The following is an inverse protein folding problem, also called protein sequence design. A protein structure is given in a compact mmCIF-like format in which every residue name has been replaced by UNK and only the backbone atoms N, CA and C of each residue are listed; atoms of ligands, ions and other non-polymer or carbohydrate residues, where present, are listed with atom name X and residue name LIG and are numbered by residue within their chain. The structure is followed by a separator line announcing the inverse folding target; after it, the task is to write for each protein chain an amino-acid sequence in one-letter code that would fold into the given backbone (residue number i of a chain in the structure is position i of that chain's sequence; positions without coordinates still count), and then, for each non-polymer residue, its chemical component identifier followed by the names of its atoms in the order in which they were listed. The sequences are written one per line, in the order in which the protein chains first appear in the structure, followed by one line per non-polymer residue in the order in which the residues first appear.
data_IF_599128386158
#
_entry.id   IF_599128386158
#
_cell.length_a   1.000
_cell.length_b   1.000
_cell.length_c   1.000
_cell.angle_alpha   90.00
_cell.angle_beta   90.00
_cell.angle_gamma   90.00
#
_symmetry.space_group_name_H-M   'P 1'
#
loop_
_entity.id
_entity.type
_entity.pdbx_description
1 polymer ?
#
# COMPACT_ATOMS: atom_id res chain seq x y z
N UNK A 1 16.04 -19.75 12.75
CA UNK A 1 16.77 -19.44 13.95
C UNK A 1 18.38 -18.97 13.90
N UNK A 2 19.18 -19.52 13.61
CA UNK A 2 20.72 -19.38 13.03
C UNK A 2 20.72 -18.30 12.31
N UNK A 3 20.20 -18.12 11.09
CA UNK A 3 19.62 -16.97 10.11
C UNK A 3 19.31 -15.26 10.61
N UNK A 4 18.50 -15.22 11.47
CA UNK A 4 18.20 -14.86 12.21
C UNK A 4 19.45 -13.79 13.36
N UNK A 5 20.09 -15.19 13.86
CA UNK A 5 21.22 -14.45 14.67
C UNK A 5 22.17 -13.91 14.13
N UNK A 6 22.79 -13.87 12.92
CA UNK A 6 23.32 -13.60 11.89
C UNK A 6 23.23 -12.07 11.62
N UNK A 7 21.81 -11.78 11.35
CA UNK A 7 21.58 -10.67 10.87
C UNK A 7 22.09 -9.33 11.97
N UNK A 8 21.19 -10.40 13.31
CA UNK A 8 21.40 -9.42 14.72
C UNK A 8 22.81 -9.10 15.02
N UNK A 9 23.94 -9.73 14.95
CA UNK A 9 24.99 -9.83 15.24
C UNK A 9 25.99 -9.64 14.28
N UNK A 10 25.76 -9.23 13.32
CA UNK A 10 26.60 -8.53 12.25
C UNK A 10 25.87 -6.86 12.08
N UNK A 11 25.10 -6.85 11.78
CA UNK A 11 24.77 -5.40 11.12
C UNK A 11 23.44 -4.69 12.35
N UNK A 12 23.33 -3.15 12.37
CA UNK A 12 23.07 -2.28 13.06
C UNK A 12 21.48 -2.90 13.31
N UNK A 13 21.17 -2.43 14.87
CA UNK A 13 19.85 -2.59 15.18
C UNK A 13 18.71 -2.38 14.27
N UNK A 14 17.90 -4.02 14.06
CA UNK A 14 16.97 -4.01 12.81
C UNK A 14 16.17 -3.22 12.79
N UNK A 15 15.89 -2.06 11.80
CA UNK A 15 14.49 -1.06 12.06
C UNK A 15 13.36 -1.57 12.58
N UNK A 16 13.32 -2.91 12.25
CA UNK A 16 11.85 -3.61 12.23
C UNK A 16 11.62 -5.06 12.47
N UNK A 17 11.07 -5.66 13.31
CA UNK A 17 10.80 -7.25 14.06
C UNK A 17 10.39 -7.93 12.29
N UNK A 18 9.34 -7.27 11.67
CA UNK A 18 9.00 -7.88 10.70
C UNK A 18 9.73 -8.05 9.55
N UNK A 19 10.78 -7.36 9.14
CA UNK A 19 12.28 -7.31 8.55
C UNK A 19 13.05 -8.87 8.73
N UNK A 20 12.32 -9.48 9.18
CA UNK A 20 12.80 -11.83 9.47
C UNK A 20 11.74 -12.24 9.80
N UNK A 21 10.67 -11.65 9.37
CA UNK A 21 9.19 -12.81 9.99
C UNK A 21 9.40 -13.45 9.03
N UNK A 22 9.62 -13.64 7.93
CA UNK A 22 9.88 -14.68 6.71
C UNK A 22 11.40 -15.18 6.18
N UNK A 23 11.20 -16.02 5.51
CA UNK A 23 13.04 -16.69 5.31
C UNK A 23 13.38 -15.66 3.99
N UNK A 24 12.44 -15.17 3.14
CA UNK A 24 12.40 -14.32 1.95
C UNK A 24 12.58 -13.08 2.67
N UNK A 25 12.02 -12.84 3.32
CA UNK A 25 12.41 -11.07 4.37
C UNK A 25 13.72 -11.20 4.90
N UNK A 26 14.03 -12.50 5.37
CA UNK A 26 15.46 -12.02 6.56
C UNK A 26 16.34 -12.58 4.98
N UNK A 27 16.00 -13.26 4.05
CA UNK A 27 17.36 -13.10 2.78
C UNK A 27 17.66 -11.86 2.23
N UNK A 28 16.69 -11.11 2.24
CA UNK A 28 16.49 -9.70 1.40
C UNK A 28 17.01 -8.62 2.40
N UNK A 29 17.02 -9.00 3.38
CA UNK A 29 17.58 -8.30 4.64
C UNK A 29 19.19 -8.07 4.54
N UNK A 30 19.53 -9.30 4.05
CA UNK A 30 21.10 -9.59 4.21
C UNK A 30 21.29 -9.08 2.96
N UNK A 31 20.85 -9.74 2.20
CA UNK A 31 21.43 -8.99 0.32
C UNK A 31 21.84 -7.88 0.48
N UNK A 32 20.54 -6.81 1.22
CA UNK A 32 20.90 -5.43 1.63
C UNK A 32 21.85 -5.00 1.97
N UNK A 33 22.40 -5.92 3.64
CA UNK A 33 23.35 -4.95 4.12
C UNK A 33 24.87 -5.68 3.12
N UNK A 34 24.29 -6.57 2.80
CA UNK A 34 26.21 -7.31 2.15
C UNK A 34 26.10 -6.03 0.40
N UNK A 35 25.20 -5.77 0.40
CA UNK A 35 25.19 -4.86 -0.93
C UNK A 35 26.09 -3.50 -0.72
N UNK A 36 25.52 -2.72 0.76
CA UNK A 36 26.09 -1.55 1.17
C UNK A 36 26.97 -1.77 2.15
N UNK A 37 27.61 -3.25 2.61
CA UNK A 37 28.84 -3.23 3.12
C UNK A 37 29.80 -3.09 1.82
N UNK A 38 29.51 -3.39 0.89
CA UNK A 38 30.62 -3.09 -0.15
C UNK A 38 30.30 -1.91 -1.63
N UNK A 39 29.56 -1.59 -1.20
CA UNK A 39 29.25 -0.70 -2.49
C UNK A 39 28.49 0.83 -1.16
N UNK A 40 29.62 1.72 -1.00
CA UNK A 40 29.55 2.88 0.11
C UNK A 40 28.33 3.67 -0.71
N UNK A 41 27.20 3.98 0.02
CA UNK A 41 25.89 4.83 -0.72
C UNK A 41 26.57 5.99 -0.42
N UNK A 42 26.72 6.80 -1.54
CA UNK A 42 27.38 8.71 -1.41
C UNK A 42 26.00 9.09 -0.89
N UNK A 43 25.64 9.33 0.52
CA UNK A 43 24.56 9.99 1.04
C UNK A 43 24.34 11.67 0.06
N UNK A 44 25.24 11.81 -0.28
CA UNK A 44 25.36 13.30 -1.46
C UNK A 44 25.12 13.36 -2.58
N UNK A 45 24.79 12.11 -3.47
CA UNK A 45 24.28 11.69 -4.31
C UNK A 45 23.35 12.14 -4.80
N UNK A 46 21.83 12.19 -3.76
CA UNK A 46 21.21 12.73 -3.94
C UNK A 46 20.80 13.78 -3.69
N UNK A 47 19.83 14.92 -4.31
CA UNK A 47 19.45 16.05 -3.68
C UNK A 47 18.42 15.96 -2.32
N UNK A 48 18.55 16.84 -1.94
CA UNK A 48 17.46 16.84 -0.81
C UNK A 48 16.53 17.55 -1.54
N UNK A 49 15.34 16.64 -1.79
CA UNK A 49 14.02 17.28 -1.75
C UNK A 49 13.29 17.95 -0.83
N UNK A 50 12.72 18.95 -1.25
CA UNK A 50 11.88 20.07 -0.35
C UNK A 50 10.74 19.39 -0.49
N UNK A 51 9.77 18.73 0.00
CA UNK A 51 8.65 18.35 0.01
C UNK A 51 7.82 18.50 0.74
N UNK A 52 6.65 18.61 -0.07
CA UNK A 52 5.01 19.30 0.48
C UNK A 52 4.09 18.15 0.61
N UNK A 53 3.83 17.58 1.49
CA UNK A 53 3.08 16.26 1.97
C UNK A 53 1.78 16.47 2.55
N UNK A 54 0.68 16.35 1.48
CA UNK A 54 -0.69 16.76 1.68
C UNK A 54 -1.26 14.97 1.63
N UNK A 55 -1.98 15.34 3.21
CA UNK A 55 -3.20 14.06 3.66
C UNK A 55 -4.01 14.43 3.22
N UNK A 56 -5.19 13.40 2.94
CA UNK A 56 -6.68 13.85 2.94
C UNK A 56 -7.56 12.90 3.90
N UNK A 57 -8.10 13.32 4.51
CA UNK A 57 -8.66 13.01 5.82
C UNK A 57 -10.12 13.08 5.47
N UNK A 58 -10.95 11.83 5.61
CA UNK A 58 -12.31 11.65 6.08
C UNK A 58 -12.56 10.91 7.01
N UNK A 59 -13.69 11.23 7.38
CA UNK A 59 -14.37 10.64 8.55
C UNK A 59 -14.49 8.86 8.32
N UNK A 60 -14.14 8.09 9.51
CA UNK A 60 -14.88 6.59 9.30
C UNK A 60 -15.60 6.21 8.71
N UNK A 61 -16.61 6.51 9.07
CA UNK A 61 -18.15 5.62 8.52
C UNK A 61 -18.17 6.40 7.29
N UNK A 62 -17.93 7.65 6.67
CA UNK A 62 -18.06 8.03 5.57
C UNK A 62 -17.20 7.24 4.71
N UNK A 63 -15.99 6.94 4.71
CA UNK A 63 -14.73 6.29 4.58
C UNK A 63 -15.15 4.97 3.93
N UNK A 64 -15.96 3.95 5.29
CA UNK A 64 -16.43 2.81 4.51
C UNK A 64 -17.59 2.86 3.57
N UNK A 65 -18.32 3.76 4.28
CA UNK A 65 -19.53 3.77 2.76
C UNK A 65 -19.19 3.74 1.47
N UNK A 66 -18.20 4.54 1.35
CA UNK A 66 -17.70 5.14 0.15
C UNK A 66 -16.77 4.04 -0.71
N UNK A 67 -16.17 3.57 -0.11
CA UNK A 67 -15.26 2.08 -0.23
C UNK A 67 -16.28 0.94 -0.52
N UNK A 68 -17.42 0.64 0.34
CA UNK A 68 -18.40 -0.30 -0.07
C UNK A 68 -19.04 0.12 -1.53
N UNK A 69 -19.75 1.39 -1.04
CA UNK A 69 -20.43 1.78 -2.79
C UNK A 69 -19.84 1.34 -3.69
N UNK A 70 -18.21 2.00 -3.90
CA UNK A 70 -17.82 1.52 -5.05
C UNK A 70 -17.10 0.67 -5.49
N UNK A 71 -16.97 -0.07 -4.42
CA UNK A 71 -17.03 -1.79 -4.89
C UNK A 71 -18.29 -2.01 -5.33
N UNK A 72 -19.31 -2.00 -5.06
CA UNK A 72 -21.05 -2.64 -6.00
C UNK A 72 -20.41 -2.16 -7.15
N UNK A 73 -20.42 -0.24 -7.62
CA UNK A 73 -20.34 0.16 -9.02
C UNK A 73 -19.54 -0.52 -9.32
N UNK A 74 -18.07 -0.64 -9.29
CA UNK A 74 -16.96 -1.38 -10.16
C UNK A 74 -17.22 -3.07 -10.37
N UNK A 75 -18.43 -3.43 -9.71
CA UNK A 75 -18.60 -4.94 -10.39
C UNK A 75 -19.75 -4.56 -10.86
N UNK A 76 -20.41 -3.39 -10.98
CA UNK A 76 -21.93 -3.21 -11.80
C UNK A 76 -20.90 -3.56 -13.36
N UNK A 77 -20.20 -2.36 -12.76
CA UNK A 77 -18.86 -2.06 -14.54
C UNK A 77 -18.51 -2.81 -15.14
N UNK A 78 -18.28 -4.07 -14.80
CA UNK A 78 -18.34 -5.56 -15.17
C UNK A 78 -16.69 -5.77 -15.03
N UNK A 79 -16.30 -5.18 -14.13
CA UNK A 79 -14.95 -5.77 -12.92
C UNK A 79 -14.62 -7.49 -13.29
N UNK A 80 -15.56 -7.95 -13.01
CA UNK A 80 -15.29 -9.73 -13.22
C UNK A 80 -15.20 -10.00 -14.79
N UNK A 81 -15.86 -9.26 -15.53
CA UNK A 81 -15.67 -9.51 -17.16
C UNK A 81 -14.09 -9.03 -17.50
N UNK A 82 -13.54 -8.01 -17.24
CA UNK A 82 -11.77 -7.49 -17.14
C UNK A 82 -11.31 -8.47 -17.04
N UNK A 83 -11.32 -9.56 -15.69
CA UNK A 83 -10.70 -10.06 -15.53
C UNK A 83 -10.91 -11.48 -16.26
N UNK A 84 -11.88 -12.25 -16.64
CA UNK A 84 -12.22 -13.03 -17.44
C UNK A 84 -11.21 -12.99 -18.90
N UNK A 85 -11.63 -11.74 -19.26
CA UNK A 85 -10.83 -11.12 -20.68
C UNK A 85 -9.91 -11.51 -20.23
N UNK A 86 -8.70 -11.17 -19.62
CA UNK A 86 -6.80 -11.10 -19.53
C UNK A 86 -7.04 -12.53 -19.06
N UNK A 87 -7.49 -13.39 -18.50
CA UNK A 87 -6.76 -14.96 -18.01
C UNK A 87 -7.45 -15.63 -19.68
N UNK A 88 -8.50 -15.30 -20.74
CA UNK A 88 -8.81 -15.44 -21.96
C UNK A 88 -7.48 -14.68 -23.01
N UNK A 89 -7.08 -13.91 -22.73
CA UNK A 89 -5.84 -13.20 -23.71
C UNK A 89 -4.46 -13.94 -22.89
N UNK A 90 -4.50 -14.99 -21.81
CA UNK A 90 -3.68 -15.96 -22.09
C UNK A 90 -2.77 -15.61 -20.32
N UNK A 91 -3.50 -14.41 -19.71
CA UNK A 91 -2.57 -13.84 -18.52
C UNK A 91 -2.74 -14.99 -17.44
N UNK A 92 -1.39 -15.73 -16.75
CA UNK A 92 -2.07 -16.43 -15.79
C UNK A 92 -2.53 -15.95 -14.64
N UNK A 93 -3.58 -16.86 -13.82
CA UNK A 93 -3.94 -16.66 -12.52
C UNK A 93 -3.67 -16.32 -11.64
N UNK A 94 -2.45 -16.55 -11.38
CA UNK A 94 -1.41 -16.43 -10.30
C UNK A 94 -0.47 -15.03 -10.47
N UNK A 95 -0.43 -14.63 -11.58
CA UNK A 95 0.49 -13.46 -12.20
C UNK A 95 -1.18 -12.48 -11.77
N UNK A 96 -1.69 -12.54 -12.11
CA UNK A 96 -3.60 -11.42 -11.39
C UNK A 96 -3.25 -11.48 -9.97
N UNK A 97 -3.44 -12.57 -9.38
CA UNK A 97 -3.68 -13.27 -7.79
C UNK A 97 -2.14 -12.09 -7.32
N UNK A 98 -1.22 -11.96 -7.65
CA UNK A 98 0.02 -11.26 -7.15
C UNK A 98 -0.18 -10.10 -7.35
N UNK A 99 -1.02 -8.98 -8.37
CA UNK A 99 -0.89 -7.98 -8.75
C UNK A 99 -1.68 -6.57 -7.88
N UNK A 100 -2.98 -7.54 -7.36
CA UNK A 100 -3.62 -6.37 -6.04
C UNK A 100 -4.47 -7.32 -5.78
N UNK A 101 -5.30 -6.39 -4.92
CA UNK A 101 -6.51 -7.03 -3.80
C UNK A 101 -7.52 -7.22 -4.52
N UNK A 102 -8.26 -6.10 -5.62
CA UNK A 102 -9.49 -7.05 -6.57
C UNK A 102 -8.90 -7.77 -7.51
N UNK A 103 -7.79 -7.65 -8.20
CA UNK A 103 -7.48 -8.98 -9.47
C UNK A 103 -7.47 -10.54 -8.55
N UNK A 104 -6.87 -10.39 -7.16
CA UNK A 104 -6.60 -11.41 -6.31
C UNK A 104 -7.86 -12.06 -6.29
N UNK A 105 -9.14 -11.40 -5.04
CA UNK A 105 -10.53 -12.21 -5.27
C UNK A 105 -10.91 -12.64 -6.52
N UNK A 106 -11.42 -10.97 -7.17
CA UNK A 106 -12.07 -11.69 -8.73
C UNK A 106 -11.19 -13.12 -9.50
N UNK A 107 -10.39 -12.96 -9.43
CA UNK A 107 -9.49 -14.35 -10.04
C UNK A 107 -10.00 -15.21 -9.47
N UNK A 108 -9.58 -15.25 -7.93
CA UNK A 108 -9.87 -16.49 -7.57
C UNK A 108 -11.36 -16.76 -7.42
N UNK A 109 -12.51 -16.06 -7.52
CA UNK A 109 -14.17 -16.40 -8.06
C UNK A 109 -14.08 -16.95 -9.74
N UNK A 110 -13.51 -16.49 -10.94
CA UNK A 110 -13.07 -16.38 -12.08
C UNK A 110 -12.87 -18.26 -12.31
N UNK A 111 -11.67 -18.24 -11.81
CA UNK A 111 -11.45 -19.60 -11.63
C UNK A 111 -11.79 -20.83 -11.02
N UNK A 112 -13.20 -20.42 -10.14
CA UNK A 112 -14.05 -21.23 -9.21
C UNK A 112 -13.74 -21.80 -7.81
N UNK A 113 -12.55 -21.02 -7.02
CA UNK A 113 -12.09 -21.29 -6.09
C UNK A 113 -12.98 -20.33 -5.09
N UNK A 114 -13.70 -19.34 -5.22
CA UNK A 114 -14.84 -19.06 -4.23
C UNK A 114 -15.85 -18.50 -5.12
N UNK A 115 -17.09 -18.39 -4.42
CA UNK A 115 -18.75 -18.04 -5.06
C UNK A 115 -18.42 -16.88 -5.01
N UNK A 116 -19.34 -16.25 -5.74
CA UNK A 116 -19.31 -14.72 -6.41
C UNK A 116 -19.92 -13.56 -4.51
N UNK A 117 -20.73 -14.48 -3.39
CA UNK A 117 -20.81 -13.90 -1.98
C UNK A 117 -19.67 -14.05 -1.48
N UNK A 118 -18.40 -15.04 -1.44
CA UNK A 118 -17.35 -15.28 -0.68
C UNK A 118 -16.32 -14.47 -1.35
N UNK A 119 -15.99 -13.89 -2.52
CA UNK A 119 -15.35 -13.05 -3.61
C UNK A 119 -15.77 -11.30 -2.89
N UNK A 120 -17.08 -11.02 -2.83
CA UNK A 120 -17.72 -9.86 -2.79
C UNK A 120 -17.09 -9.74 -1.09
N UNK A 121 -17.62 -10.27 -0.36
CA UNK A 121 -17.28 -10.29 1.01
C UNK A 121 -15.75 -10.31 1.50
N UNK A 122 -14.89 -11.08 1.25
CA UNK A 122 -13.17 -11.14 1.58
C UNK A 122 -12.65 -9.85 1.00
N UNK A 123 -12.99 -9.48 -0.35
CA UNK A 123 -12.37 -8.69 -1.41
C UNK A 123 -13.27 -7.09 -0.50
N UNK A 124 -14.48 -6.76 0.16
CA UNK A 124 -14.88 -5.69 0.60
C UNK A 124 -14.20 -6.01 1.86
N UNK A 125 -13.88 -6.87 2.83
CA UNK A 125 -13.03 -6.85 3.94
C UNK A 125 -11.55 -6.35 3.87
N UNK A 126 -10.90 -6.72 2.92
CA UNK A 126 -9.34 -6.76 2.31
C UNK A 126 -9.41 -4.90 2.26
N UNK A 127 -10.10 -4.64 1.69
CA UNK A 127 -9.80 -3.35 0.98
C UNK A 127 -10.49 -2.39 2.56
N UNK A 128 -11.44 -2.66 3.32
CA UNK A 128 -11.24 -2.11 4.83
C UNK A 128 -10.26 -1.77 5.78
N UNK A 129 -9.68 -3.29 5.60
CA UNK A 129 -8.07 -3.76 6.31
C UNK A 129 -6.83 -2.84 5.56
N UNK A 130 -7.30 -2.74 4.38
CA UNK A 130 -5.81 -1.62 3.52
C UNK A 130 -5.98 -0.22 3.82
N UNK A 131 -7.35 0.07 3.49
CA UNK A 131 -7.52 1.37 4.39
C UNK A 131 -7.20 1.99 5.77
N UNK A 132 -7.34 1.05 6.68
CA UNK A 132 -6.97 1.16 8.07
C UNK A 132 -5.09 1.09 7.79
N UNK A 133 -4.71 -0.15 7.52
CA UNK A 133 -3.50 -0.03 7.62
C UNK A 133 -2.05 0.70 6.54
N UNK A 134 -3.64 2.14 5.32
CA UNK A 134 -2.69 3.57 5.27
C UNK A 134 -2.68 4.42 6.51
N UNK A 135 -3.52 4.59 7.18
CA UNK A 135 -3.64 5.36 7.94
C UNK A 135 -2.97 5.18 9.39
N UNK A 136 -2.38 4.18 9.31
CA UNK A 136 -1.67 3.52 10.21
C UNK A 136 -0.06 4.03 9.67
N UNK A 137 0.28 3.70 8.88
CA UNK A 137 1.13 4.24 7.93
C UNK A 137 1.51 5.85 7.82
N UNK A 138 0.62 6.58 7.58
CA UNK A 138 0.18 7.66 7.76
C UNK A 138 0.80 8.69 9.03
N UNK A 139 0.02 8.21 10.10
CA UNK A 139 0.80 7.98 11.67
C UNK A 139 2.11 7.86 11.91
N UNK A 140 2.43 6.66 11.10
CA UNK A 140 4.13 6.46 11.44
C UNK A 140 4.98 7.21 10.63
N UNK A 141 4.59 8.14 9.54
CA UNK A 141 5.02 9.07 8.89
C UNK A 141 5.39 10.35 9.87
N UNK A 142 4.26 10.82 10.29
CA UNK A 142 4.66 11.63 11.69
C UNK A 142 5.18 11.52 12.37
N UNK A 143 5.06 9.96 13.07
CA UNK A 143 6.33 9.70 14.49
C UNK A 143 7.39 9.89 14.03
N UNK A 144 7.82 9.83 12.38
CA UNK A 144 9.48 9.71 12.56
C UNK A 144 9.91 11.16 11.90
N UNK A 145 8.68 12.40 11.96
CA UNK A 145 9.15 13.55 11.90
C UNK A 145 8.71 14.51 10.54
N UNK A 146 7.72 13.69 9.74
CA UNK A 146 7.04 14.12 8.46
C UNK A 146 6.70 14.82 8.70
N UNK A 147 5.95 16.15 8.10
CA UNK A 147 4.66 16.53 8.94
C UNK A 147 3.85 16.57 7.35
N UNK A 148 3.18 15.98 7.97
CA UNK A 148 1.59 16.02 7.14
C UNK A 148 0.14 17.28 7.17
N UNK A 149 0.20 17.58 5.85
CA UNK A 149 -0.79 18.50 5.73
C UNK A 149 -2.03 18.27 5.81
N UNK A 150 -2.99 18.20 6.73
CA UNK A 150 -4.18 17.34 6.55
C UNK A 150 -5.24 18.11 5.96
N UNK A 151 -6.29 17.78 4.93
CA UNK A 151 -7.77 18.43 4.53
C UNK A 151 -8.48 17.58 4.39
N UNK A 152 -9.61 18.49 4.83
CA UNK A 152 -10.48 17.58 4.33
C UNK A 152 -11.17 17.21 3.39
N UNK A 153 -11.23 15.95 2.97
CA UNK A 153 -12.23 14.84 1.74
C UNK A 153 -13.02 15.54 0.95
N UNK A 154 -14.21 16.32 2.00
CA UNK A 154 -15.44 17.01 1.46
C UNK A 154 -15.26 18.03 1.29
N UNK A 155 -14.18 18.73 0.95
CA UNK A 155 -14.29 20.59 0.53
C UNK A 155 -14.26 20.38 -0.58
N UNK A 156 -15.01 21.10 -1.45
CA UNK A 156 -14.95 21.55 -2.63
C UNK A 156 -13.29 21.92 -3.53
N UNK A 157 -13.50 21.38 -4.69
CA UNK A 157 -12.18 21.49 -5.46
C UNK A 157 -10.93 22.50 -5.48
N UNK A 158 -12.22 23.44 -5.57
CA UNK A 158 -11.23 25.26 -5.26
C UNK A 158 -10.57 25.40 -3.72
N UNK A 159 -11.33 24.92 -2.73
CA UNK A 159 -10.54 25.31 -1.65
C UNK A 159 -9.84 24.09 -1.57
N UNK A 160 -9.51 22.87 -1.85
CA UNK A 160 -8.56 22.18 -1.89
C UNK A 160 -7.30 22.78 -2.72
N UNK A 161 -7.61 23.31 -3.58
CA UNK A 161 -6.61 23.97 -4.90
C UNK A 161 -5.99 24.94 -3.71
N UNK A 162 -6.39 25.93 -3.29
CA UNK A 162 -6.51 27.09 -2.64
C UNK A 162 -5.70 26.78 -1.32
N UNK A 163 -6.23 25.19 -0.67
CA UNK A 163 -5.26 24.93 0.55
C UNK A 163 -3.84 24.71 0.37
N UNK A 164 -3.46 23.92 -1.02
CA UNK A 164 -2.21 23.30 -1.44
C UNK A 164 -1.46 25.14 -1.93
N UNK A 165 -2.34 25.76 -2.40
CA UNK A 165 -1.23 26.67 -2.76
C UNK A 165 -0.65 28.01 -1.88
N UNK A 166 -1.48 28.03 -0.64
CA UNK A 166 -1.28 28.28 0.42
C UNK A 166 0.07 27.79 1.43
N UNK A 167 0.05 26.26 1.35
CA UNK A 167 1.29 25.73 1.80
C UNK A 167 2.61 25.68 1.18
N UNK A 168 2.20 26.23 -0.38
CA UNK A 168 3.06 26.30 -1.12
C UNK A 168 3.82 27.05 -1.23
N UNK A 169 2.91 28.61 -0.98
CA UNK A 169 3.67 29.95 -0.71
C UNK A 169 4.31 29.71 0.53
N UNK A 170 3.97 29.09 1.89
CA UNK A 170 4.41 29.10 3.17
C UNK A 170 5.80 28.18 3.50
N UNK A 171 6.49 27.94 2.45
CA UNK A 171 7.36 26.50 2.88
C UNK A 171 8.49 26.53 1.75
#
# INVERSE_FOLDING_TARGET
RQRQMCIRDRYKALHNTTDVDTVKRAIRAIEIEEYYAHTPVDERAFPKLNSLIIGVDIDRELRRTKISNRLRQRLDEGMVDEVRRLIEQGIQPDDLIYYGLEYKYLTLYVIGKLTYEEMYRELEIAIHQFAKRQMTWFRGMERRGFTIHWMDAGLPMEEKIAFVQAKLEGN
#
